data_IF_980483901366
#
_entry.id   IF_980483901366
#
_cell.length_a   1.000
_cell.length_b   1.000
_cell.length_c   1.000
_cell.angle_alpha   90.00
_cell.angle_beta   90.00
_cell.angle_gamma   90.00
#
_symmetry.space_group_name_H-M   'P 1'
#
loop_
_entity.id
_entity.type
_entity.pdbx_description
1 polymer ?
#
# COMPACT_ATOMS: atom_id res chain seq x y z
N UNK A 1 -27.97 -66.11 -24.78
CA UNK A 1 -26.90 -64.99 -24.61
C UNK A 1 -27.36 -63.55 -24.71
N UNK A 2 -27.08 -62.76 -23.15
CA UNK A 2 -27.14 -61.99 -23.40
C UNK A 2 -25.23 -60.77 -23.27
N UNK A 3 -25.44 -60.14 -23.96
CA UNK A 3 -24.41 -59.14 -23.25
C UNK A 3 -24.07 -58.18 -22.51
N UNK A 4 -23.26 -58.23 -21.19
CA UNK A 4 -23.35 -57.24 -20.84
C UNK A 4 -22.68 -56.46 -21.14
N UNK A 5 -23.07 -55.16 -20.79
CA UNK A 5 -21.99 -53.89 -21.20
C UNK A 5 -21.46 -53.67 -19.50
N UNK A 6 -19.81 -53.34 -19.56
CA UNK A 6 -19.84 -52.07 -18.72
C UNK A 6 -20.00 -50.91 -18.75
N UNK A 7 -20.20 -50.69 -17.42
CA UNK A 7 -20.41 -49.26 -17.23
C UNK A 7 -19.44 -48.89 -17.17
N UNK A 8 -18.78 -47.46 -17.56
CA UNK A 8 -18.17 -46.81 -17.49
C UNK A 8 -18.40 -45.71 -16.61
N UNK A 9 -17.14 -45.65 -15.33
CA UNK A 9 -17.54 -44.51 -14.16
C UNK A 9 -16.42 -43.31 -15.08
N UNK A 10 -17.38 -42.86 -15.14
CA UNK A 10 -16.99 -41.19 -15.01
C UNK A 10 -15.96 -40.67 -13.40
N UNK A 11 -14.98 -40.90 -13.43
CA UNK A 11 -14.50 -39.66 -12.24
C UNK A 11 -14.54 -38.73 -12.77
N UNK A 12 -15.45 -38.23 -11.93
CA UNK A 12 -15.39 -36.79 -12.55
C UNK A 12 -14.12 -35.94 -11.27
N UNK A 13 -13.25 -35.51 -11.70
CA UNK A 13 -12.10 -35.11 -11.34
C UNK A 13 -12.28 -33.51 -10.68
N UNK A 14 -12.56 -33.38 -9.29
CA UNK A 14 -13.15 -31.98 -9.54
C UNK A 14 -11.67 -31.41 -9.19
N UNK A 15 -11.09 -30.64 -10.19
CA UNK A 15 -9.86 -29.69 -10.08
C UNK A 15 -10.64 -28.85 -8.86
N UNK A 16 -10.01 -28.69 -7.26
CA UNK A 16 -10.29 -27.45 -6.32
C UNK A 16 -9.08 -26.47 -7.05
N UNK A 17 -9.38 -25.69 -7.98
CA UNK A 17 -9.10 -24.69 -7.95
C UNK A 17 -8.66 -23.65 -6.52
N UNK A 18 -7.20 -24.39 -5.72
CA UNK A 18 -7.08 -23.27 -4.91
C UNK A 18 -6.79 -22.04 -5.23
N UNK A 19 -7.82 -21.25 -5.15
CA UNK A 19 -7.70 -19.82 -5.15
C UNK A 19 -6.63 -19.33 -3.85
N UNK A 20 -5.24 -19.13 -4.45
CA UNK A 20 -4.36 -18.40 -3.68
C UNK A 20 -3.82 -17.05 -4.15
N UNK A 21 -5.45 -16.61 -3.14
CA UNK A 21 -5.14 -15.31 -3.12
C UNK A 21 -4.60 -14.85 -1.86
N UNK A 22 -3.50 -14.01 -1.75
CA UNK A 22 -2.62 -13.96 -0.91
C UNK A 22 -3.36 -13.24 -0.02
N UNK A 23 -3.67 -13.10 1.23
CA UNK A 23 -5.07 -12.49 2.34
C UNK A 23 -4.24 -11.37 2.49
N UNK A 24 -2.97 -10.88 1.96
CA UNK A 24 -2.70 -9.86 2.33
C UNK A 24 -3.27 -8.91 1.41
N UNK A 25 -3.56 -9.54 -0.42
CA UNK A 25 -4.02 -8.36 -1.17
C UNK A 25 -5.50 -8.07 -0.99
N UNK A 26 -6.38 -8.80 0.04
CA UNK A 26 -7.54 -8.08 0.50
C UNK A 26 -7.72 -6.77 1.31
N UNK A 27 -6.54 -7.64 2.39
CA UNK A 27 -6.16 -6.41 3.61
C UNK A 27 -5.69 -5.31 3.10
N UNK A 28 -4.96 -5.49 1.71
CA UNK A 28 -4.45 -3.76 1.36
C UNK A 28 -5.04 -3.52 0.39
N UNK A 29 -6.48 -3.66 -0.60
CA UNK A 29 -7.24 -2.99 -0.95
C UNK A 29 -8.48 -2.52 -0.24
N UNK A 30 -8.75 -3.31 1.27
CA UNK A 30 -9.14 -2.93 2.18
C UNK A 30 -8.98 -1.60 2.65
N UNK A 31 -7.83 -1.48 3.07
CA UNK A 31 -7.45 0.01 4.09
C UNK A 31 -7.02 0.86 2.70
N UNK A 32 -7.10 0.72 1.27
CA UNK A 32 -6.81 1.62 0.37
C UNK A 32 -8.53 1.99 0.45
N UNK A 33 -9.24 1.54 0.55
CA UNK A 33 -10.19 1.93 -0.29
C UNK A 33 -11.04 3.08 1.61
N UNK A 34 -10.26 2.31 2.64
CA UNK A 34 -11.37 3.21 4.07
C UNK A 34 -10.41 4.32 3.55
N UNK A 35 -9.42 4.42 3.10
CA UNK A 35 -8.25 5.80 3.47
C UNK A 35 -8.65 6.75 2.32
N UNK A 36 -8.80 6.47 0.69
CA UNK A 36 -9.46 7.27 -0.17
C UNK A 36 -10.37 7.45 0.22
N UNK A 37 -11.64 7.07 1.05
CA UNK A 37 -12.87 7.48 1.51
C UNK A 37 -12.59 9.01 1.76
N UNK A 38 -11.64 9.33 2.70
CA UNK A 38 -11.43 10.67 3.52
C UNK A 38 -10.55 11.56 2.26
N UNK A 39 -10.32 11.45 0.92
CA UNK A 39 -9.18 11.84 0.69
C UNK A 39 -10.07 12.64 -1.13
N UNK A 40 -9.06 14.03 -1.01
CA UNK A 40 -8.10 14.88 -0.45
C UNK A 40 -7.93 14.97 0.98
N UNK A 41 -7.26 15.11 1.20
CA UNK A 41 -6.62 15.82 2.80
C UNK A 41 -5.48 16.60 2.63
N UNK A 42 -5.26 17.89 4.01
CA UNK A 42 -4.46 18.52 3.96
C UNK A 42 -3.04 17.75 4.73
N UNK A 43 -1.76 17.97 4.31
CA UNK A 43 -0.89 17.06 4.89
C UNK A 43 -0.27 18.12 6.09
N UNK A 44 0.98 19.04 5.18
CA UNK A 44 1.44 19.92 6.07
C UNK A 44 1.96 21.10 4.87
N UNK A 45 1.93 22.32 5.23
CA UNK A 45 1.57 23.41 4.76
C UNK A 45 1.08 23.09 3.66
N UNK A 46 1.18 23.64 2.41
CA UNK A 46 0.39 23.70 1.12
C UNK A 46 0.62 21.81 0.58
N UNK A 47 1.15 21.06 1.35
CA UNK A 47 0.73 19.57 0.75
C UNK A 47 -0.61 18.98 1.09
N UNK A 48 -0.73 18.27 -0.02
CA UNK A 48 -1.91 17.62 -0.13
C UNK A 48 -1.61 16.00 -0.18
N UNK A 49 -2.46 15.05 0.81
CA UNK A 49 -2.53 13.76 0.36
C UNK A 49 -3.45 13.49 -0.66
N UNK A 50 -3.44 13.62 -1.84
CA UNK A 50 -4.37 13.22 -2.74
C UNK A 50 -4.98 12.03 -3.05
N UNK A 51 -4.37 10.83 -2.91
CA UNK A 51 -4.51 9.65 -3.14
C UNK A 51 -4.05 8.96 -2.73
N UNK A 52 -4.44 7.45 -2.47
CA UNK A 52 -3.39 5.92 -2.32
C UNK A 52 -4.17 5.31 -3.01
N UNK A 53 -2.98 4.41 -3.36
CA UNK A 53 -3.10 3.12 -4.29
C UNK A 53 -2.47 2.03 -3.72
N UNK A 54 -2.87 0.77 -4.31
CA UNK A 54 -2.32 -0.58 -3.93
C UNK A 54 -0.87 -0.97 -5.32
N UNK A 55 0.05 -0.67 -4.98
CA UNK A 55 0.91 -1.08 -5.74
C UNK A 55 2.08 -2.11 -4.71
N UNK A 56 2.21 -3.93 -6.08
CA UNK A 56 3.74 -4.05 -5.69
C UNK A 56 3.33 -4.81 -4.02
N UNK A 57 2.41 -5.13 -3.29
CA UNK A 57 2.45 -5.61 -2.42
C UNK A 57 2.71 -3.93 -1.21
N UNK A 58 2.71 -2.95 -1.53
CA UNK A 58 2.31 -1.38 -0.79
C UNK A 58 1.71 -0.91 -0.84
N UNK A 59 0.85 -0.27 0.16
CA UNK A 59 -0.27 0.72 0.18
C UNK A 59 0.51 2.32 0.28
N UNK A 60 0.44 2.87 -0.62
CA UNK A 60 1.45 3.93 -1.67
C UNK A 60 0.01 5.41 -1.31
N UNK A 61 0.66 6.33 -0.02
CA UNK A 61 0.22 7.30 -0.56
C UNK A 61 0.20 8.01 -1.40
N UNK A 62 -0.06 9.07 -2.29
CA UNK A 62 0.70 9.77 -2.64
C UNK A 62 0.77 11.84 -2.26
N UNK A 63 1.71 12.34 -1.94
CA UNK A 63 1.48 13.72 -1.34
C UNK A 63 1.90 14.67 -2.43
N UNK A 64 0.74 15.56 -2.76
CA UNK A 64 1.18 16.28 -3.94
C UNK A 64 1.51 17.85 -3.49
N UNK A 65 2.81 18.16 -4.12
CA UNK A 65 3.02 20.26 -3.81
C UNK A 65 2.67 20.55 -5.06
N UNK A 66 1.70 21.73 -4.39
CA UNK A 66 1.49 22.39 -5.80
C UNK A 66 2.45 23.59 -6.69
N UNK A 67 3.70 23.90 -5.46
CA UNK A 67 4.86 24.55 -6.07
C UNK A 67 6.17 24.01 -5.74
N UNK A 68 6.92 24.51 -6.53
CA UNK A 68 7.94 23.91 -7.43
C UNK A 68 7.95 22.69 -8.12
N UNK A 69 9.40 22.14 -8.30
CA UNK A 69 9.38 21.00 -9.05
C UNK A 69 10.82 20.04 -8.33
N UNK A 70 10.04 19.08 -9.07
CA UNK A 70 11.24 17.49 -8.59
C UNK A 70 12.22 17.93 -8.99
N UNK A 71 12.70 18.30 -9.70
CA UNK A 71 14.64 18.57 -10.22
C UNK A 71 15.10 19.65 -9.29
N UNK A 72 13.81 21.07 -9.18
CA UNK A 72 14.48 22.19 -8.04
C UNK A 72 14.76 21.14 -6.61
N UNK A 73 13.25 20.65 -6.12
CA UNK A 73 13.69 20.01 -5.00
C UNK A 73 15.04 18.76 -4.90
N UNK A 74 15.51 18.11 -5.97
CA UNK A 74 16.82 17.12 -5.61
C UNK A 74 17.72 17.71 -5.54
N UNK A 75 17.74 19.46 -6.27
CA UNK A 75 18.84 20.11 -6.10
C UNK A 75 19.14 21.32 -4.99
N UNK A 76 18.31 21.05 -4.02
CA UNK A 76 17.58 21.97 -2.69
C UNK A 76 18.70 21.15 -1.81
N UNK A 77 19.57 22.31 -0.75
CA UNK A 77 20.96 21.34 -0.34
C UNK A 77 20.48 20.84 1.09
N UNK A 78 18.74 21.16 1.37
CA UNK A 78 18.25 20.10 2.56
C UNK A 78 17.71 18.99 2.31
N UNK A 79 17.61 18.65 0.95
CA UNK A 79 16.81 17.61 0.32
C UNK A 79 16.69 15.98 1.19
N UNK A 80 17.95 15.45 1.69
CA UNK A 80 17.85 14.74 2.42
C UNK A 80 17.79 14.69 3.94
N UNK A 81 17.96 15.86 4.48
CA UNK A 81 17.25 16.30 5.83
C UNK A 81 15.70 15.96 5.63
N UNK A 82 14.73 16.63 4.82
CA UNK A 82 13.63 16.53 4.36
C UNK A 82 13.13 15.70 4.10
N UNK A 83 13.89 14.27 3.31
CA UNK A 83 13.41 13.21 3.05
C UNK A 83 13.65 12.14 4.20
N UNK A 84 14.78 12.04 5.37
CA UNK A 84 15.02 12.00 6.64
C UNK A 84 13.78 11.88 7.37
N UNK A 85 13.78 13.65 7.04
CA UNK A 85 12.05 13.88 8.44
C UNK A 85 11.21 13.12 7.89
N UNK A 86 10.87 12.73 6.86
CA UNK A 86 9.62 12.02 6.40
C UNK A 86 9.72 10.71 6.72
N UNK A 87 10.90 10.34 6.40
CA UNK A 87 10.72 8.72 6.80
C UNK A 87 11.10 8.63 8.43
N UNK A 88 11.11 9.47 9.33
CA UNK A 88 11.09 9.24 10.62
C UNK A 88 9.73 9.90 11.15
N UNK A 89 8.91 10.84 10.43
CA UNK A 89 7.11 11.15 10.83
C UNK A 89 6.39 9.71 10.06
N UNK A 90 6.56 8.73 8.89
CA UNK A 90 5.98 7.51 8.42
C UNK A 90 5.81 6.75 9.51
N UNK A 91 6.15 6.35 10.74
CA UNK A 91 5.39 5.19 11.89
C UNK A 91 3.87 6.19 12.37
N UNK A 92 3.83 7.39 12.06
CA UNK A 92 2.40 8.18 12.20
C UNK A 92 1.50 7.60 11.62
N UNK A 93 1.27 6.92 10.76
CA UNK A 93 0.76 5.83 9.83
C UNK A 93 -0.16 4.47 10.58
N UNK A 94 0.62 4.30 11.66
CA UNK A 94 0.48 3.23 12.38
C UNK A 94 -1.05 3.61 12.76
N UNK A 95 -1.24 5.18 13.55
CA UNK A 95 -1.94 5.67 14.50
C UNK A 95 -3.57 5.45 13.62
N UNK A 96 -3.57 5.06 12.45
CA UNK A 96 -4.89 5.26 11.10
C UNK A 96 -5.51 3.94 11.63
N UNK A 97 -6.87 3.25 12.00
CA UNK A 97 -7.32 2.04 12.24
C UNK A 97 -7.33 1.31 10.77
N UNK A 98 -7.40 2.06 9.78
CA UNK A 98 -6.99 1.23 8.36
C UNK A 98 -6.11 0.53 8.27
N UNK A 99 -5.02 1.19 9.25
CA UNK A 99 -3.65 0.65 8.75
C UNK A 99 -3.86 -0.61 9.70
N UNK A 100 -3.86 -0.77 10.96
CA UNK A 100 -3.92 -1.58 11.91
C UNK A 100 -3.74 -3.04 11.23
N UNK A 101 -4.70 -3.83 10.51
CA UNK A 101 -4.84 -5.10 9.78
C UNK A 101 -3.96 -5.40 9.22
N UNK A 102 -2.82 -4.67 8.36
CA UNK A 102 -1.99 -4.48 7.86
C UNK A 102 -0.69 -5.08 8.47
N UNK A 103 -0.81 -4.37 9.85
CA UNK A 103 0.58 -4.89 10.78
C UNK A 103 0.85 -6.51 10.83
N UNK A 104 -0.04 -7.19 10.86
CA UNK A 104 0.20 -8.80 10.68
C UNK A 104 0.16 -9.37 9.44
N UNK A 105 0.89 -8.41 8.28
CA UNK A 105 1.03 -8.72 7.40
C UNK A 105 2.49 -8.75 6.26
N UNK A 106 2.77 -9.12 5.45
CA UNK A 106 3.79 -8.11 4.56
C UNK A 106 3.94 -7.09 3.69
N UNK A 107 2.80 -6.39 3.74
CA UNK A 107 3.00 -5.08 3.22
C UNK A 107 3.32 -4.36 3.89
N UNK A 108 3.92 -3.23 2.93
CA UNK A 108 4.76 -2.11 3.01
C UNK A 108 4.06 -0.94 3.05
N UNK A 109 4.63 0.25 3.77
CA UNK A 109 3.80 1.29 3.72
C UNK A 109 4.69 2.65 3.41
N UNK A 110 4.20 3.32 2.73
CA UNK A 110 4.52 3.90 1.72
C UNK A 110 3.98 5.18 1.23
N UNK A 111 4.74 6.48 1.53
CA UNK A 111 4.43 8.06 0.91
C UNK A 111 5.38 8.22 -0.12
N UNK A 112 5.05 8.60 -1.56
CA UNK A 112 5.63 9.25 -2.14
C UNK A 112 5.42 10.75 -3.05
N UNK A 113 5.75 11.22 -2.76
CA UNK A 113 5.78 12.59 -2.65
C UNK A 113 6.07 12.99 -3.96
N UNK A 114 5.34 14.40 -4.82
CA UNK A 114 4.89 14.52 -6.22
C UNK A 114 4.83 16.06 -6.14
N UNK A 115 5.63 16.28 -7.52
CA UNK A 115 5.48 17.80 -7.40
C UNK A 115 3.88 17.81 -8.91
N UNK A 116 3.59 19.44 -8.49
CA UNK A 116 2.53 19.61 -9.76
C UNK A 116 2.25 19.05 -11.01
N UNK A 117 3.49 18.54 -11.63
CA UNK A 117 3.23 17.47 -12.90
C UNK A 117 3.68 16.06 -12.61
N UNK A 118 3.69 15.81 -11.62
CA UNK A 118 3.54 14.30 -10.98
C UNK A 118 4.73 13.47 -11.26
N UNK A 119 6.18 14.30 -11.20
CA UNK A 119 7.19 14.19 -11.08
C UNK A 119 7.50 13.57 -9.52
N UNK A 120 8.23 12.81 -9.63
CA UNK A 120 8.24 12.28 -7.72
C UNK A 120 10.15 13.13 -7.08
N UNK A 121 9.44 13.50 -6.30
CA UNK A 121 10.56 13.95 -5.10
C UNK A 121 11.67 13.09 -4.45
N UNK A 122 10.38 12.25 -3.88
CA UNK A 122 11.33 10.77 -2.90
C UNK A 122 9.88 9.86 -2.74
N UNK A 123 10.51 9.02 -2.18
CA UNK A 123 9.44 8.00 -1.43
C UNK A 123 10.75 7.76 -0.11
N UNK A 124 9.46 7.73 0.76
CA UNK A 124 9.79 6.85 2.04
C UNK A 124 9.15 5.71 2.73
N UNK A 125 9.43 4.69 3.28
CA UNK A 125 9.14 3.69 3.12
C UNK A 125 8.94 2.95 4.36
N UNK A 126 8.37 1.96 5.19
CA UNK A 126 8.35 1.10 6.00
C UNK A 126 7.73 -0.09 5.64
N UNK A 127 7.76 -1.56 6.41
CA UNK A 127 6.95 -2.51 6.94
C UNK A 127 5.99 -2.55 7.34
N UNK A 128 4.83 -2.87 7.51
CA UNK A 128 3.35 -2.42 7.84
C UNK A 128 3.43 -3.17 9.38
N UNK A 129 4.37 -4.42 9.45
CA UNK A 129 4.68 -4.82 10.66
C UNK A 129 5.45 -3.99 11.77
N UNK A 130 5.92 -3.01 11.40
CA UNK A 130 6.56 -2.08 12.38
C UNK A 130 5.27 -1.27 13.06
N UNK A 131 4.45 -1.48 12.39
CA UNK A 131 3.73 -0.77 13.57
C UNK A 131 2.97 -1.65 14.96
N UNK A 132 3.23 -2.95 14.43
CA UNK A 132 2.87 -3.90 16.08
C UNK A 132 4.29 -3.48 17.08
N UNK A 133 5.16 -3.49 16.24
CA UNK A 133 6.50 -2.70 17.08
C UNK A 133 6.18 -1.55 18.05
N UNK A 134 5.52 -0.72 17.28
CA UNK A 134 5.35 0.46 18.45
C UNK A 134 4.06 0.42 19.04
N UNK A 135 3.32 -0.34 19.06
CA UNK A 135 2.35 -0.25 20.24
C UNK A 135 2.84 -1.34 21.46
N UNK A 136 4.09 -1.66 21.73
CA UNK A 136 4.40 -2.56 22.85
C UNK A 136 5.80 -1.70 23.60
N UNK A 137 5.43 -0.43 23.33
CA UNK A 137 6.55 0.28 24.22
C UNK A 137 5.93 1.38 25.21
#
# INVERSE_FOLDING_TARGET
MRPTLPGTAASALLLALAACGSSDGGALQQARDSIAATLPEPYFEDLVIESVMVEDGALVQLVRSPGGSAAAMHAHPRFEELRQSEQDALPELCANPAIAPLAATDARLVRRFIDREGDVFFEVEMPARACDEATHE
#
